data_IF_764673987531
#
_entry.id   IF_764673987531
#
_cell.length_a   1.000
_cell.length_b   1.000
_cell.length_c   1.000
_cell.angle_alpha   90.00
_cell.angle_beta   90.00
_cell.angle_gamma   90.00
#
_symmetry.space_group_name_H-M   'P 1'
#
loop_
_entity.id
_entity.type
_entity.pdbx_description
1 polymer ?
#
# COMPACT_ATOMS: atom_id res chain seq x y z
N UNK A 1 8.86 -4.20 20.57
CA UNK A 1 9.77 -3.54 19.37
C UNK A 1 9.05 -2.00 19.19
N UNK A 2 10.44 -0.67 18.95
CA UNK A 2 9.73 0.41 18.20
C UNK A 2 9.27 0.46 16.70
N UNK A 3 8.37 1.09 16.47
CA UNK A 3 8.48 1.35 15.21
C UNK A 3 8.39 2.70 14.96
N UNK A 4 9.16 3.40 13.90
CA UNK A 4 8.51 4.90 13.40
C UNK A 4 7.70 4.85 12.57
N UNK A 5 7.12 5.90 13.75
CA UNK A 5 5.42 6.08 12.58
C UNK A 5 6.09 7.76 12.45
N UNK A 6 5.07 7.87 11.01
CA UNK A 6 4.59 9.19 10.45
C UNK A 6 3.29 9.64 10.69
N UNK A 7 2.45 8.71 10.65
CA UNK A 7 1.11 9.03 10.63
C UNK A 7 0.14 7.63 11.00
N UNK A 8 -1.01 7.85 11.50
CA UNK A 8 -1.85 6.95 11.99
C UNK A 8 -3.17 7.64 11.89
N UNK A 9 -4.07 7.13 10.62
CA UNK A 9 -5.66 8.11 10.67
C UNK A 9 -6.52 7.01 10.23
N UNK A 10 -7.38 7.75 10.29
CA UNK A 10 -8.82 6.74 9.95
C UNK A 10 -9.60 7.64 8.45
N UNK A 11 -9.74 7.12 7.23
CA UNK A 11 -9.99 7.60 6.51
C UNK A 11 -10.64 6.39 4.93
N UNK A 12 -11.00 7.17 3.55
CA UNK A 12 -11.04 6.16 2.71
C UNK A 12 -9.88 6.29 2.02
N UNK A 13 -9.96 4.87 1.67
CA UNK A 13 -9.09 4.31 0.42
C UNK A 13 -9.25 5.16 -0.96
N UNK A 14 -8.35 5.73 -1.05
CA UNK A 14 -8.46 6.36 -2.73
C UNK A 14 -8.02 5.80 -4.03
N UNK A 15 -7.41 4.65 -3.42
CA UNK A 15 -6.77 3.94 -4.89
C UNK A 15 -6.71 2.55 -4.56
N UNK A 16 -6.87 2.22 -5.95
CA UNK A 16 -6.69 0.69 -6.64
C UNK A 16 -7.88 -0.07 -6.19
N UNK A 17 -7.93 -1.29 -6.23
CA UNK A 17 -9.32 -2.07 -5.77
C UNK A 17 -10.08 -1.94 -4.99
N UNK A 18 -9.46 -1.24 -3.68
CA UNK A 18 -10.48 -1.04 -2.74
C UNK A 18 -11.06 0.88 -3.09
N UNK A 19 -11.19 1.62 -3.45
CA UNK A 19 -11.06 3.27 -3.65
C UNK A 19 -12.43 2.99 -3.03
N UNK A 20 -12.58 4.44 -2.46
CA UNK A 20 -13.92 4.13 -1.69
C UNK A 20 -14.35 3.76 -0.48
N UNK A 21 -13.07 2.50 0.11
CA UNK A 21 -14.10 1.92 1.30
C UNK A 21 -13.13 2.45 2.45
N UNK A 22 -13.83 2.53 3.36
CA UNK A 22 -13.30 3.19 5.12
C UNK A 22 -11.81 2.08 5.19
N UNK A 23 -11.08 2.70 5.79
CA UNK A 23 -9.57 1.75 6.32
C UNK A 23 -8.88 3.05 7.11
N UNK A 24 -8.35 2.28 8.16
CA UNK A 24 -6.95 2.95 9.10
C UNK A 24 -5.60 2.45 8.51
N UNK A 25 -4.87 3.87 8.29
CA UNK A 25 -3.67 3.86 7.38
C UNK A 25 -2.62 4.19 8.96
N UNK A 26 -1.90 3.18 8.18
CA UNK A 26 -1.05 2.88 9.37
C UNK A 26 0.49 3.49 8.03
N UNK A 27 1.22 5.04 8.44
CA UNK A 27 2.18 5.31 7.90
C UNK A 27 3.56 5.47 8.68
N UNK A 28 4.46 4.32 7.86
CA UNK A 28 5.56 4.02 8.75
C UNK A 28 6.53 5.13 8.10
N UNK A 29 7.72 5.39 8.87
CA UNK A 29 8.42 6.34 8.40
C UNK A 29 9.50 6.04 7.90
N UNK A 30 10.48 6.22 6.78
CA UNK A 30 11.69 5.79 6.07
C UNK A 30 11.23 5.13 4.52
N UNK A 31 12.03 5.34 4.22
CA UNK A 31 12.04 5.14 2.66
C UNK A 31 13.65 4.72 2.05
N UNK A 32 14.13 3.39 1.63
CA UNK A 32 14.97 2.96 0.92
C UNK A 32 15.34 3.37 -0.52
N UNK A 33 14.29 4.39 -1.20
CA UNK A 33 14.26 5.16 -2.24
C UNK A 33 14.00 6.45 -1.91
N UNK A 34 14.56 7.51 -3.47
CA UNK A 34 14.28 8.66 -3.30
C UNK A 34 13.81 9.03 -4.57
N UNK A 35 12.55 9.05 -5.28
CA UNK A 35 11.56 9.32 -6.07
C UNK A 35 11.31 11.11 -6.21
N UNK A 36 11.71 11.15 -7.57
CA UNK A 36 12.22 12.80 -7.63
C UNK A 36 10.40 13.02 -7.39
N UNK A 37 9.04 12.58 -7.58
CA UNK A 37 7.60 12.90 -7.66
C UNK A 37 7.20 12.44 -6.25
N UNK A 38 7.82 12.09 -5.28
CA UNK A 38 7.46 11.48 -3.98
C UNK A 38 6.48 12.51 -3.66
N UNK A 39 5.22 12.31 -2.93
CA UNK A 39 4.11 13.34 -2.64
C UNK A 39 3.90 12.81 -1.32
N UNK A 40 4.52 12.05 -0.75
CA UNK A 40 4.83 11.46 0.70
C UNK A 40 5.96 11.97 2.02
N UNK A 41 5.29 12.78 3.06
CA UNK A 41 6.15 12.73 3.81
C UNK A 41 5.84 11.52 4.62
N UNK A 42 7.82 11.23 4.68
CA UNK A 42 7.75 9.48 5.67
C UNK A 42 9.30 9.84 6.95
N UNK A 43 8.91 11.12 6.82
CA UNK A 43 9.62 11.72 8.21
C UNK A 43 9.10 11.03 9.88
N UNK A 44 10.07 10.81 10.39
CA UNK A 44 9.91 9.79 11.88
C UNK A 44 9.08 11.14 12.48
N UNK A 45 7.56 10.98 12.85
CA UNK A 45 6.83 11.76 13.89
C UNK A 45 7.15 11.31 15.57
N UNK A 46 6.84 9.82 15.66
CA UNK A 46 6.93 8.91 16.67
C UNK A 46 7.46 7.84 16.80
N UNK A 47 7.82 7.27 18.18
CA UNK A 47 8.57 5.58 17.75
C UNK A 47 7.67 4.82 18.91
N UNK A 48 6.51 3.99 18.10
CA UNK A 48 5.70 3.64 18.37
C UNK A 48 6.09 2.12 18.93
N UNK A 49 5.58 1.56 20.32
CA UNK A 49 5.14 -0.20 20.21
C UNK A 49 3.98 -0.17 19.26
N UNK A 50 4.07 -1.79 19.23
CA UNK A 50 3.22 -2.33 18.88
C UNK A 50 1.03 -1.99 19.39
N UNK A 51 1.16 -2.08 21.12
CA UNK A 51 0.70 -1.63 21.44
C UNK A 51 -0.11 -0.45 21.53
N UNK A 52 1.36 0.76 21.71
CA UNK A 52 0.65 1.82 21.48
C UNK A 52 -0.36 2.45 19.85
N UNK A 53 0.63 1.46 18.58
CA UNK A 53 0.06 1.52 17.51
C UNK A 53 -1.48 1.45 17.39
N UNK A 54 -1.84 -0.01 18.43
CA UNK A 54 -2.79 -0.09 18.44
C UNK A 54 -4.46 0.23 19.22
N UNK A 55 -3.43 1.11 20.08
CA UNK A 55 -3.97 2.00 20.96
C UNK A 55 -4.89 3.07 20.26
N UNK A 56 -3.73 3.82 19.24
CA UNK A 56 -3.70 4.78 18.18
C UNK A 56 -4.95 4.31 17.17
N UNK A 57 -4.79 3.31 16.33
CA UNK A 57 -5.98 3.20 15.38
C UNK A 57 -7.33 2.62 16.32
N UNK A 58 -7.45 2.53 17.36
CA UNK A 58 -9.27 2.37 18.56
C UNK A 58 -8.93 3.69 18.68
N UNK A 59 -8.19 4.83 18.99
CA UNK A 59 -8.49 6.15 18.95
C UNK A 59 -8.80 6.71 17.57
N UNK A 60 -8.26 6.68 16.76
CA UNK A 60 -9.34 7.39 15.34
C UNK A 60 -10.43 6.42 14.91
N UNK A 61 -10.42 5.13 15.38
CA UNK A 61 -11.62 4.64 14.89
C UNK A 61 -12.90 5.52 15.69
N UNK A 62 -12.76 5.73 17.26
CA UNK A 62 -13.47 6.27 18.23
C UNK A 62 -14.42 7.77 17.99
N UNK A 63 -13.06 8.32 17.37
CA UNK A 63 -13.92 9.99 16.41
C UNK A 63 -14.51 9.90 16.00
N UNK A 64 -14.79 8.34 15.26
CA UNK A 64 -15.96 8.41 14.18
C UNK A 64 -17.23 7.58 14.85
N UNK A 65 -16.80 7.24 15.97
CA UNK A 65 -17.81 6.23 16.62
C UNK A 65 -18.29 5.01 15.97
N UNK A 66 -16.86 3.91 15.64
CA UNK A 66 -17.22 3.48 14.57
C UNK A 66 -17.63 2.34 15.30
N UNK A 67 -17.01 1.90 16.98
CA UNK A 67 -17.33 1.07 17.56
C UNK A 67 -18.64 0.25 17.28
N UNK A 68 -19.97 1.07 16.70
CA UNK A 68 -21.39 0.54 16.73
C UNK A 68 -21.12 -0.39 15.35
N UNK A 69 -20.16 -0.64 14.41
CA UNK A 69 -20.21 -1.45 13.23
C UNK A 69 -20.01 -2.77 13.49
N UNK A 70 -20.67 -3.84 12.79
CA UNK A 70 -19.72 -5.44 12.85
C UNK A 70 -19.08 -6.01 12.28
N UNK A 71 -18.65 -4.71 10.78
CA UNK A 71 -17.94 -5.42 10.23
C UNK A 71 -15.97 -4.74 10.14
N UNK A 72 -15.13 -6.29 9.51
CA UNK A 72 -13.76 -5.76 10.19
C UNK A 72 -13.27 -4.87 9.25
N UNK A 73 -12.20 -3.41 9.72
CA UNK A 73 -12.36 -2.74 9.68
C UNK A 73 -10.53 -2.86 8.68
N UNK A 74 -10.12 -2.67 7.47
CA UNK A 74 -9.26 -2.87 6.77
C UNK A 74 -8.16 -1.58 7.16
N UNK A 75 -6.60 -2.30 7.71
CA UNK A 75 -5.92 -1.87 7.94
C UNK A 75 -4.93 -1.15 6.98
N UNK A 76 -4.25 -0.59 6.46
CA UNK A 76 -3.33 -0.05 5.38
C UNK A 76 -2.23 -0.13 5.95
N UNK A 77 -0.94 -0.71 5.98
CA UNK A 77 0.42 -0.68 5.98
C UNK A 77 1.24 0.28 4.76
N UNK A 78 1.52 1.65 5.23
CA UNK A 78 2.03 2.35 4.17
C UNK A 78 2.74 3.14 4.74
N UNK A 79 3.25 4.20 4.03
CA UNK A 79 4.23 5.15 4.32
C UNK A 79 4.98 5.49 3.28
N UNK A 80 6.83 5.37 3.73
CA UNK A 80 7.80 5.51 2.69
C UNK A 80 7.84 3.77 1.98
N UNK A 81 8.73 2.74 2.58
CA UNK A 81 8.43 1.45 2.29
C UNK A 81 8.27 0.73 3.34
N UNK A 82 7.74 0.36 3.66
CA UNK A 82 6.89 -0.25 4.94
C UNK A 82 7.82 -1.78 5.03
N UNK A 83 8.33 -2.42 4.33
CA UNK A 83 9.28 -3.76 4.16
C UNK A 83 10.52 -3.96 4.59
N UNK A 84 11.04 -2.23 5.03
CA UNK A 84 11.93 -2.01 5.71
C UNK A 84 12.48 -2.26 6.88
N UNK A 85 11.16 -2.07 7.25
CA UNK A 85 10.70 -2.67 9.18
C UNK A 85 10.38 -4.37 9.25
N UNK A 86 10.64 -4.72 10.66
CA UNK A 86 9.91 -5.67 10.64
C UNK A 86 8.68 -5.78 11.17
N UNK A 87 7.92 -6.19 9.81
CA UNK A 87 6.11 -6.33 9.24
C UNK A 87 5.59 -7.46 10.48
N UNK A 88 6.15 -8.67 10.81
CA UNK A 88 5.87 -9.94 11.04
C UNK A 88 5.10 -9.55 12.61
N UNK A 89 6.27 -9.17 13.71
CA UNK A 89 5.81 -8.36 14.73
C UNK A 89 4.79 -7.60 14.64
N UNK A 90 4.54 -6.84 13.97
CA UNK A 90 3.65 -5.41 13.91
C UNK A 90 2.05 -6.28 13.71
N UNK A 91 2.24 -6.87 12.38
CA UNK A 91 1.12 -7.45 12.06
C UNK A 91 0.48 -8.79 13.01
N UNK A 92 1.51 -9.57 13.50
CA UNK A 92 0.64 -10.84 14.03
C UNK A 92 0.08 -10.18 15.32
N UNK A 93 0.82 -9.06 16.15
CA UNK A 93 0.00 -8.65 17.32
C UNK A 93 -1.10 -7.77 17.08
N UNK A 94 -0.99 -7.16 15.39
CA UNK A 94 -2.47 -6.63 15.30
C UNK A 94 -3.60 -7.65 15.17
N UNK A 95 -3.65 -8.35 14.36
CA UNK A 95 -4.48 -9.50 14.45
C UNK A 95 -4.73 -10.37 15.88
N UNK A 96 -3.30 -10.46 16.31
CA UNK A 96 -4.09 -11.03 17.97
C UNK A 96 -4.77 -9.58 18.68
N UNK A 97 -4.97 -8.68 18.42
CA UNK A 97 -5.66 -7.66 19.07
C UNK A 97 -6.85 -7.72 17.96
N UNK A 98 -7.34 -8.15 16.94
CA UNK A 98 -8.33 -8.49 16.66
C UNK A 98 -8.61 -7.68 14.88
N UNK A 99 -8.07 -6.99 14.78
CA UNK A 99 -6.93 -6.46 13.39
C UNK A 99 -7.34 -7.56 12.35
N UNK A 100 -8.14 -8.23 11.87
CA UNK A 100 -8.01 -9.74 10.70
C UNK A 100 -7.61 -8.78 9.06
N UNK A 101 -8.06 -7.80 9.11
CA UNK A 101 -7.86 -7.37 7.42
C UNK A 101 -6.43 -6.52 7.12
N UNK A 102 -5.16 -7.13 6.98
CA UNK A 102 -3.98 -6.02 7.27
C UNK A 102 -3.58 -6.30 5.57
N UNK A 103 -3.65 -5.03 4.67
CA UNK A 103 -3.10 -4.72 3.23
C UNK A 103 -1.51 -4.03 3.74
N UNK A 104 -1.05 -4.06 2.96
CA UNK A 104 -0.02 -3.37 2.95
C UNK A 104 0.51 -2.63 1.29
N UNK A 105 1.22 -1.39 1.17
CA UNK A 105 1.71 -1.02 0.31
C UNK A 105 2.49 -0.68 0.16
N UNK A 106 3.79 -1.29 -0.83
CA UNK A 106 4.84 -1.57 -1.00
C UNK A 106 6.18 -1.17 -2.27
N UNK A 107 7.01 -0.58 -2.51
CA UNK A 107 7.80 -0.73 -4.13
C UNK A 107 8.69 -1.79 -4.38
N UNK A 108 8.30 -3.00 -3.72
CA UNK A 108 8.83 -4.40 -4.06
C UNK A 108 10.28 -4.64 -3.79
N UNK A 109 11.07 -3.69 -3.58
CA UNK A 109 12.36 -3.93 -3.52
C UNK A 109 12.96 -4.95 -2.34
N UNK A 110 11.97 -5.53 -1.65
CA UNK A 110 12.35 -6.30 -0.48
C UNK A 110 11.33 -7.49 -1.05
N UNK A 111 11.73 -8.31 -1.73
CA UNK A 111 10.59 -9.49 -2.76
C UNK A 111 10.47 -11.06 -1.84
N UNK A 112 11.87 -10.76 -1.00
CA UNK A 112 11.99 -12.37 -0.19
C UNK A 112 10.88 -11.78 1.55
N UNK A 113 11.44 -10.42 1.92
CA UNK A 113 10.83 -10.25 3.10
C UNK A 113 9.13 -9.84 2.87
N UNK A 114 8.99 -9.93 2.07
CA UNK A 114 7.21 -10.16 1.52
C UNK A 114 7.20 -11.26 1.28
N UNK A 115 7.97 -12.19 0.46
CA UNK A 115 7.30 -13.66 0.89
C UNK A 115 7.15 -14.31 2.21
N UNK A 116 8.38 -14.49 2.59
CA UNK A 116 7.83 -14.82 4.49
C UNK A 116 6.84 -13.89 5.23
N UNK A 117 6.26 -12.91 4.94
CA UNK A 117 5.19 -12.42 5.34
C UNK A 117 3.92 -12.69 5.16
N UNK A 118 3.60 -13.31 3.65
CA UNK A 118 2.38 -13.95 2.92
C UNK A 118 2.71 -14.94 3.31
N UNK A 119 3.98 -16.01 3.77
CA UNK A 119 3.96 -17.59 3.89
C UNK A 119 3.06 -17.86 5.02
N UNK A 120 3.70 -16.48 6.26
CA UNK A 120 3.11 -16.63 7.54
C UNK A 120 1.48 -16.07 7.96
N UNK A 121 1.26 -15.63 6.74
CA UNK A 121 -0.04 -15.49 6.24
C UNK A 121 -0.87 -13.83 7.51
N UNK A 122 0.66 -13.56 7.37
CA UNK A 122 0.44 -12.05 8.08
C UNK A 122 -0.05 -11.17 7.63
N UNK A 123 -0.45 -10.74 6.31
CA UNK A 123 -1.05 -9.89 5.14
C UNK A 123 -2.06 -10.27 4.60
N UNK A 124 -3.23 -9.77 4.05
CA UNK A 124 -4.35 -10.25 3.54
C UNK A 124 -4.62 -9.86 2.19
N UNK A 125 -3.48 -8.71 1.83
CA UNK A 125 -3.49 -8.14 0.34
C UNK A 125 -1.84 -7.05 -0.05
N UNK A 126 -1.74 -7.52 -0.69
CA UNK A 126 -0.45 -6.78 -1.49
C UNK A 126 -0.45 -5.84 -2.39
N UNK A 127 -0.47 -4.70 -2.44
CA UNK A 127 -0.35 -3.64 -3.49
C UNK A 127 1.35 -3.18 -3.46
N UNK A 128 1.67 -3.95 -4.90
CA UNK A 128 2.99 -3.67 -5.83
C UNK A 128 2.77 -2.23 -6.48
N UNK A 129 3.17 -1.21 -6.10
CA UNK A 129 3.36 -0.17 -6.79
C UNK A 129 5.13 0.46 -6.96
N UNK A 130 5.70 -0.21 -8.16
CA UNK A 130 6.88 -0.58 -8.77
C UNK A 130 7.67 1.56 -8.75
N UNK A 131 8.63 1.36 -8.94
CA UNK A 131 9.53 2.63 -8.84
C UNK A 131 10.43 2.70 -9.87
N UNK A 132 10.60 4.29 -10.92
CA UNK A 132 11.55 4.13 -11.91
C UNK A 132 13.00 4.13 -11.50
N UNK A 133 13.41 4.15 -9.78
CA UNK A 133 14.58 4.85 -9.24
C UNK A 133 15.44 2.93 -8.72
N UNK A 134 14.17 2.12 -8.94
CA UNK A 134 14.87 0.47 -8.47
C UNK A 134 14.75 -0.34 -10.28
N UNK A 135 15.96 -1.13 -10.62
CA UNK A 135 16.04 -1.71 -11.15
C UNK A 135 15.80 -2.95 -10.92
N UNK A 136 14.60 -3.66 -11.01
CA UNK A 136 13.85 -5.05 -10.57
C UNK A 136 14.72 -6.19 -11.66
N UNK A 137 15.31 -7.34 -10.98
CA UNK A 137 15.78 -8.19 -11.66
C UNK A 137 14.62 -9.44 -12.45
N UNK A 138 14.92 -10.31 -13.28
CA UNK A 138 14.04 -11.25 -13.54
C UNK A 138 13.42 -12.34 -12.19
N UNK A 139 14.38 -12.00 -11.43
CA UNK A 139 14.36 -13.44 -10.49
C UNK A 139 13.44 -12.46 -9.42
N UNK A 140 13.53 -11.28 -9.46
CA UNK A 140 12.20 -10.04 -8.48
C UNK A 140 11.23 -10.20 -9.03
N UNK A 141 10.76 -10.02 -9.96
CA UNK A 141 9.78 -9.58 -10.88
C UNK A 141 8.72 -11.04 -10.67
N UNK A 142 9.69 -12.28 -11.00
CA UNK A 142 9.18 -13.62 -10.78
C UNK A 142 8.72 -13.85 -9.41
N UNK A 143 9.41 -13.64 -8.60
CA UNK A 143 8.84 -13.49 -7.30
C UNK A 143 7.68 -12.67 -6.70
N UNK A 144 7.76 -11.20 -7.25
CA UNK A 144 6.26 -10.31 -7.11
C UNK A 144 5.70 -10.70 -7.28
N UNK A 145 5.33 -10.69 -8.80
CA UNK A 145 4.15 -11.66 -9.40
C UNK A 145 3.27 -12.69 -8.60
N UNK A 146 3.80 -13.95 -7.90
CA UNK A 146 3.12 -14.70 -7.32
C UNK A 146 2.78 -14.47 -5.61
N UNK A 147 3.11 -13.13 -5.37
CA UNK A 147 3.34 -12.50 -3.85
C UNK A 147 1.90 -11.23 -4.47
N UNK A 148 2.01 -10.77 -5.18
CA UNK A 148 1.27 -9.26 -5.17
C UNK A 148 -0.41 -10.04 -5.46
N UNK A 149 -1.72 -9.26 -4.66
CA UNK A 149 -2.54 -9.13 -5.48
C UNK A 149 -3.14 -8.12 -6.37
N UNK A 150 -2.37 -7.19 -6.24
CA UNK A 150 -2.51 -5.67 -7.25
C UNK A 150 -1.20 -5.28 -7.62
N UNK A 151 -1.58 -4.47 -8.58
CA UNK A 151 0.11 -4.12 -9.27
C UNK A 151 -0.36 -2.03 -9.37
N UNK A 152 0.16 -1.60 -8.90
CA UNK A 152 -0.46 0.18 -9.19
C UNK A 152 0.64 0.58 -9.87
N UNK A 153 0.85 0.96 -10.83
CA UNK A 153 2.43 1.59 -11.48
C UNK A 153 2.05 3.26 -12.18
N UNK A 154 2.65 4.18 -11.16
CA UNK A 154 2.95 5.70 -11.59
C UNK A 154 3.11 5.85 -12.87
N UNK A 155 2.02 6.38 -13.18
CA UNK A 155 2.33 6.72 -14.97
C UNK A 155 3.20 7.90 -14.86
N UNK A 156 4.71 8.00 -14.85
CA UNK A 156 5.56 9.38 -14.89
C UNK A 156 6.38 9.25 -16.24
N UNK A 157 6.26 8.58 -16.97
CA UNK A 157 7.24 9.01 -18.39
C UNK A 157 8.08 8.15 -18.31
N UNK A 158 9.04 7.79 -17.66
CA UNK A 158 10.24 6.56 -17.09
C UNK A 158 10.15 5.23 -16.72
N UNK A 159 9.02 4.91 -16.06
CA UNK A 159 8.58 3.40 -15.98
C UNK A 159 7.78 3.18 -17.10
N UNK A 160 8.44 1.46 -17.70
CA UNK A 160 7.36 0.89 -18.59
C UNK A 160 6.21 0.15 -18.15
N UNK A 161 5.19 0.03 -17.91
CA UNK A 161 3.64 -0.85 -17.31
C UNK A 161 4.26 -2.39 -18.18
N UNK A 162 4.66 -2.53 -18.98
CA UNK A 162 4.47 -3.67 -20.21
C UNK A 162 5.55 -4.30 -18.83
N UNK A 163 6.44 -4.30 -17.78
CA UNK A 163 7.14 -4.82 -17.34
C UNK A 163 6.46 -5.10 -16.26
N UNK A 164 5.71 -4.78 -15.50
CA UNK A 164 4.84 -5.36 -14.66
C UNK A 164 3.20 -5.55 -15.09
N UNK A 165 3.05 -6.00 -16.31
CA UNK A 165 1.92 -6.72 -16.81
C UNK A 165 2.15 -8.36 -16.36
N UNK A 166 1.80 -8.60 -15.04
CA UNK A 166 2.29 -10.35 -14.87
C UNK A 166 0.65 -10.92 -15.18
N UNK A 167 1.10 -12.43 -15.69
CA UNK A 167 0.30 -13.24 -16.33
C UNK A 167 -0.93 -13.66 -15.16
N UNK A 168 -0.30 -13.25 -14.12
CA UNK A 168 -1.23 -13.81 -12.79
C UNK A 168 -0.55 -12.62 -11.93
N UNK A 169 -1.19 -11.76 -11.29
CA UNK A 169 -0.88 -11.02 -10.23
C UNK A 169 -2.12 -12.05 -9.11
N UNK A 170 -1.83 -12.61 -8.08
CA UNK A 170 -2.44 -14.18 -7.72
C UNK A 170 -4.05 -14.05 -8.44
N UNK A 171 -4.60 -15.36 -7.85
CA UNK A 171 -5.81 -15.06 -8.64
C UNK A 171 -7.05 -13.75 -8.27
N UNK A 172 -6.98 -13.13 -8.23
CA UNK A 172 -7.93 -11.50 -7.62
C UNK A 172 -6.53 -10.58 -8.44
N UNK A 173 -5.94 -10.17 -8.85
CA UNK A 173 -4.67 -10.05 -9.78
C UNK A 173 -5.26 -8.98 -10.50
N UNK A 174 -4.81 -7.40 -9.89
CA UNK A 174 -5.69 -6.01 -10.70
C UNK A 174 -4.20 -5.31 -10.88
N UNK A 175 -4.49 -4.63 -12.05
CA UNK A 175 -3.51 -4.10 -12.58
C UNK A 175 -4.10 -2.36 -12.88
N UNK A 176 -3.05 -1.62 -12.42
CA UNK A 176 -4.02 -0.14 -12.11
C UNK A 176 -2.71 0.99 -12.98
N UNK A 177 -3.26 1.90 -14.18
CA UNK A 177 -2.49 2.74 -14.05
C UNK A 177 -2.93 3.94 -13.46
N UNK A 178 -1.60 4.86 -12.57
CA UNK A 178 -2.29 5.99 -11.67
C UNK A 178 -1.34 6.98 -12.36
N UNK A 179 -1.94 7.80 -12.44
CA UNK A 179 -1.89 9.24 -13.04
C UNK A 179 -0.33 9.93 -11.99
N UNK A 180 0.77 10.23 -12.48
CA UNK A 180 1.68 11.16 -11.59
C UNK A 180 1.11 12.42 -11.45
N UNK A 181 1.35 12.67 -10.31
CA UNK A 181 1.20 14.26 -9.71
C UNK A 181 -0.17 14.89 -10.43
N UNK A 182 -1.27 14.04 -10.68
CA UNK A 182 -2.22 14.31 -10.94
C UNK A 182 -2.66 14.37 -12.38
N UNK A 183 -1.66 14.56 -13.14
CA UNK A 183 -1.21 14.44 -14.59
C UNK A 183 -2.43 13.37 -15.36
N UNK A 184 -3.83 13.28 -15.42
CA UNK A 184 -4.66 12.36 -16.08
C UNK A 184 -4.71 11.94 -17.86
N UNK A 185 -4.51 12.79 -18.36
CA UNK A 185 -4.71 13.02 -19.71
C UNK A 185 -3.91 11.79 -20.37
N UNK A 186 -2.56 11.54 -19.95
CA UNK A 186 -1.57 10.31 -20.42
C UNK A 186 -1.97 8.69 -19.83
N UNK A 187 -2.46 8.66 -18.77
CA UNK A 187 -2.89 7.90 -17.74
C UNK A 187 -4.04 7.16 -18.74
N UNK A 188 -5.43 7.89 -18.96
CA UNK A 188 -6.77 7.55 -19.31
C UNK A 188 -6.18 7.25 -20.85
N UNK A 189 -5.52 8.00 -21.67
CA UNK A 189 -5.07 7.43 -23.02
C UNK A 189 -4.53 6.08 -22.85
N UNK A 190 -3.21 5.79 -21.76
CA UNK A 190 -2.82 4.87 -21.80
C UNK A 190 -3.56 3.57 -21.04
N UNK A 191 -4.41 3.59 -20.29
CA UNK A 191 -5.88 2.42 -20.19
C UNK A 191 -6.77 2.26 -21.49
N UNK A 192 -6.99 3.46 -22.29
CA UNK A 192 -8.12 2.88 -23.05
C UNK A 192 -7.21 2.42 -24.66
N UNK A 193 -5.66 2.39 -24.44
CA UNK A 193 -5.18 1.48 -25.16
C UNK A 193 -4.94 0.23 -24.97
N UNK A 194 -4.64 -0.03 -23.84
CA UNK A 194 -4.11 -1.56 -22.65
C UNK A 194 -5.53 -1.58 -22.20
N UNK A 195 -6.36 -2.36 -22.07
CA UNK A 195 -7.49 -2.67 -21.63
C UNK A 195 -7.35 -3.52 -20.21
N UNK A 196 -6.61 -4.09 -20.55
CA UNK A 196 -5.87 -5.26 -19.01
C UNK A 196 -5.88 -4.00 -18.22
N UNK A 197 -5.48 -3.09 -17.52
CA UNK A 197 -5.07 -1.86 -17.04
C UNK A 197 -6.54 -0.85 -16.73
N UNK A 198 -6.51 -0.30 -15.33
CA UNK A 198 -7.68 -0.12 -15.29
C UNK A 198 -7.31 1.77 -14.69
N UNK A 199 -8.13 2.83 -14.38
CA UNK A 199 -7.42 3.53 -14.03
C UNK A 199 -7.56 3.60 -12.66
N UNK A 200 -6.68 3.75 -11.80
CA UNK A 200 -6.50 4.23 -10.40
C UNK A 200 -6.21 5.62 -10.38
N UNK A 201 -7.72 6.66 -9.83
CA UNK A 201 -8.23 7.82 -9.04
C UNK A 201 -7.19 8.16 -7.94
N UNK A 202 -6.39 9.27 -7.70
CA UNK A 202 -6.59 9.81 -6.26
C UNK A 202 -7.50 10.29 -5.50
N UNK A 203 -8.58 8.94 -5.22
CA UNK A 203 -9.72 9.91 -4.85
C UNK A 203 -10.15 10.58 -3.64
N UNK A 204 -9.10 10.52 -2.35
CA UNK A 204 -8.66 11.22 -1.27
C UNK A 204 -8.36 12.50 -1.49
N UNK A 205 -7.37 12.88 -2.68
CA UNK A 205 -7.52 14.06 -3.38
C UNK A 205 -8.32 15.06 -3.71
N UNK A 206 -9.07 14.53 -4.65
CA UNK A 206 -10.04 14.93 -5.27
C UNK A 206 -11.43 15.51 -3.99
N UNK A 207 -11.90 14.11 -3.36
CA UNK A 207 -13.23 14.46 -1.82
C UNK A 207 -12.30 15.65 -0.77
N UNK A 208 -10.85 15.58 -0.51
CA UNK A 208 -10.34 16.58 0.16
C UNK A 208 -10.26 15.95 1.64
N UNK A 209 -10.08 14.46 1.49
CA UNK A 209 -9.92 13.54 2.88
C UNK A 209 -8.85 13.04 3.10
N UNK A 210 -7.58 12.61 4.38
CA UNK A 210 -6.49 12.44 4.65
C UNK A 210 -5.90 11.40 3.14
#
# INVERSE_FOLDING_TARGET
MLYPINEIFYSIQGEGRWAGTPAVFIRLAGCNLECSWCDTDHTVKEMMTTGQVATSICAELAKKNYFQHVAPIQLVITGGEPTIHNLEELCSRLKAYGFEKIAVETNGTNPFHLQYLVDKKVLDWVTFSPKPTHLYSIEELERLERLVDEVKVVLDGVIDPHHFEFERPSKRGQLYIQACSENYPPAVEYVLTHPVWKLSVQTQKIIGVL
#
